data_IF_789877052074
#
_entry.id   IF_789877052074
#
_cell.length_a   1.000
_cell.length_b   1.000
_cell.length_c   1.000
_cell.angle_alpha   90.00
_cell.angle_beta   90.00
_cell.angle_gamma   90.00
#
_symmetry.space_group_name_H-M   'P 1'
#
loop_
_entity.id
_entity.type
_entity.pdbx_description
1 polymer ?
#
# COMPACT_ATOMS: atom_id res chain seq x y z
N UNK A 1 8.48 10.01 -7.95
CA UNK A 1 7.24 9.86 -7.25
C UNK A 1 6.80 11.00 -6.50
N UNK A 2 5.48 11.61 -5.82
CA UNK A 2 5.82 12.75 -5.44
C UNK A 2 5.15 12.12 -3.78
N UNK A 3 5.40 13.07 -2.61
CA UNK A 3 5.05 12.68 -1.26
C UNK A 3 3.27 12.24 -1.28
N UNK A 4 2.45 12.71 -2.12
CA UNK A 4 0.99 12.30 -2.38
C UNK A 4 1.22 10.78 -2.58
N UNK A 5 1.64 10.68 -4.01
CA UNK A 5 2.05 9.28 -4.35
C UNK A 5 2.52 8.18 -3.23
N UNK A 6 3.49 8.63 -2.21
CA UNK A 6 3.85 7.42 -1.22
C UNK A 6 2.80 7.58 -0.49
N UNK A 7 2.27 8.61 -0.24
CA UNK A 7 1.11 8.32 0.95
C UNK A 7 -0.27 7.21 0.45
N UNK A 8 -0.19 7.65 -0.76
CA UNK A 8 -0.81 6.10 -1.32
C UNK A 8 -0.44 4.68 -1.31
N UNK A 9 1.16 5.06 -1.89
CA UNK A 9 1.81 3.39 -1.56
C UNK A 9 1.34 3.19 0.73
N UNK A 10 1.48 4.36 1.22
CA UNK A 10 1.37 3.35 2.56
C UNK A 10 0.17 3.30 2.81
N UNK A 11 -1.03 3.74 2.19
CA UNK A 11 -2.28 3.86 2.22
C UNK A 11 -2.81 2.03 1.38
N UNK A 12 -2.23 1.78 0.47
CA UNK A 12 -2.05 0.19 -0.08
C UNK A 12 -1.69 -0.98 1.32
N UNK A 13 -0.56 -0.32 1.64
CA UNK A 13 0.34 -1.30 2.25
C UNK A 13 -0.35 -1.74 3.29
N UNK A 14 -1.10 -0.68 4.03
CA UNK A 14 -1.79 -0.51 5.91
C UNK A 14 -2.97 -1.80 5.43
N UNK A 15 -3.84 -1.30 4.05
CA UNK A 15 -5.02 -1.97 3.53
C UNK A 15 -4.35 -3.60 3.78
N UNK A 16 -3.05 -3.61 2.73
CA UNK A 16 -3.26 -5.33 2.56
C UNK A 16 -2.26 -6.07 4.12
N UNK A 17 -2.08 -5.47 4.70
CA UNK A 17 -1.49 -5.86 6.14
C UNK A 17 -3.13 -5.93 7.05
N UNK A 18 -3.86 -5.24 6.56
CA UNK A 18 -5.37 -5.55 8.02
C UNK A 18 -6.43 -6.20 6.98
N UNK A 19 -6.18 -6.64 5.61
CA UNK A 19 -6.90 -7.72 4.65
C UNK A 19 -7.99 -6.85 4.27
N UNK A 20 -8.03 -6.05 3.94
CA UNK A 20 -8.39 -4.89 2.46
C UNK A 20 -7.20 -4.04 1.98
N UNK A 21 -6.67 -4.26 1.06
CA UNK A 21 -6.10 -3.49 0.52
C UNK A 21 -6.96 -1.87 -0.27
N UNK A 22 -7.84 -2.11 -0.36
CA UNK A 22 -8.61 -0.95 -1.39
C UNK A 22 -9.51 -0.32 -0.01
N UNK A 23 -9.22 -0.71 1.27
CA UNK A 23 -10.27 0.07 2.48
C UNK A 23 -9.38 1.50 3.10
N UNK A 24 -7.97 1.68 2.77
CA UNK A 24 -7.65 3.19 3.10
C UNK A 24 -7.24 3.94 1.53
N UNK A 25 -7.44 3.28 0.33
CA UNK A 25 -7.44 3.70 -0.69
C UNK A 25 -8.38 5.05 -0.78
N UNK A 26 -8.48 6.03 -1.35
CA UNK A 26 -9.08 7.08 -1.96
C UNK A 26 -9.83 7.68 -2.90
N UNK A 27 -9.18 7.30 -3.91
CA UNK A 27 -9.03 7.63 -5.70
C UNK A 27 -9.40 5.86 -6.57
N UNK A 28 -10.08 5.67 -7.03
CA UNK A 28 -10.17 4.59 -7.95
C UNK A 28 -8.88 4.58 -9.23
N UNK A 29 -9.38 6.46 -9.62
CA UNK A 29 -8.85 7.06 -10.76
C UNK A 29 -7.25 6.76 -11.25
N UNK A 30 -6.64 6.09 -10.03
CA UNK A 30 -5.47 5.88 -10.07
C UNK A 30 -4.33 4.56 -9.41
N UNK A 31 -5.24 3.29 -9.04
CA UNK A 31 -5.22 2.88 -8.32
C UNK A 31 -3.74 1.75 -8.99
N UNK A 32 -3.98 1.50 -10.32
CA UNK A 32 -3.36 0.89 -10.87
C UNK A 32 -1.65 1.10 -10.91
N UNK A 33 -1.18 3.08 -11.10
CA UNK A 33 -0.40 3.60 -10.50
C UNK A 33 0.31 2.98 -9.40
N UNK A 34 -0.64 3.32 -8.29
CA UNK A 34 -0.10 3.15 -6.81
C UNK A 34 0.29 1.79 -6.52
N UNK A 35 -0.52 0.60 -7.12
CA UNK A 35 -0.06 -0.54 -6.63
C UNK A 35 0.92 -0.87 -7.72
N UNK A 36 1.48 -0.47 -9.03
CA UNK A 36 2.85 -0.25 -9.22
C UNK A 36 4.08 0.07 -8.41
N UNK A 37 4.02 1.15 -8.15
CA UNK A 37 4.75 2.00 -6.96
C UNK A 37 4.91 1.00 -5.58
N UNK A 38 3.87 0.25 -5.25
CA UNK A 38 3.87 -0.45 -3.41
C UNK A 38 4.77 -1.17 -3.87
N UNK A 39 4.67 -2.56 -5.39
CA UNK A 39 5.59 -3.23 -5.53
C UNK A 39 7.15 -2.59 -6.04
N UNK A 40 7.23 -1.64 -6.42
CA UNK A 40 8.35 -1.42 -7.23
C UNK A 40 8.89 -1.22 -5.69
N UNK A 41 8.55 -0.38 -4.98
CA UNK A 41 9.12 -0.67 -3.48
C UNK A 41 9.33 -1.12 -2.44
N UNK A 42 9.03 -2.16 -3.01
CA UNK A 42 9.03 -3.80 -2.06
C UNK A 42 8.36 -3.89 -1.25
N UNK A 43 7.40 -3.33 -0.82
CA UNK A 43 6.70 -3.60 0.25
C UNK A 43 5.03 -4.13 0.07
N UNK A 44 4.38 -4.64 -1.18
CA UNK A 44 3.82 -5.39 -1.12
C UNK A 44 4.20 -6.03 -2.43
N UNK A 45 3.76 -7.20 -2.51
CA UNK A 45 3.28 -8.17 -3.79
C UNK A 45 2.51 -8.63 -4.62
N UNK A 46 2.03 -9.26 -5.50
CA UNK A 46 0.36 -9.39 -5.68
C UNK A 46 0.28 -11.11 -5.96
N UNK A 47 -0.56 -11.49 -4.97
CA UNK A 47 -0.62 -13.30 -5.37
C UNK A 47 -1.83 -13.62 -5.84
N UNK A 48 -1.84 -14.88 -6.19
CA UNK A 48 -3.22 -15.32 -6.78
C UNK A 48 -4.12 -15.81 -5.04
N UNK A 49 -5.06 -15.04 -4.79
CA UNK A 49 -6.09 -15.83 -3.54
C UNK A 49 -7.26 -16.16 -4.09
N UNK A 50 -7.78 -17.49 -3.60
CA UNK A 50 -9.34 -17.83 -4.12
C UNK A 50 -10.22 -16.92 -3.01
N UNK A 51 -11.34 -16.87 -3.80
CA UNK A 51 -12.08 -16.01 -3.11
C UNK A 51 -13.62 -16.80 -3.78
N UNK A 52 -14.83 -16.45 -2.56
CA UNK A 52 -16.14 -17.43 -2.98
C UNK A 52 -16.92 -16.17 -3.45
N UNK A 53 -17.26 -16.39 -4.90
CA UNK A 53 -18.29 -15.13 -5.32
C UNK A 53 -19.48 -15.56 -5.92
N UNK A 54 -20.69 -15.28 -5.43
CA UNK A 54 -22.03 -15.94 -5.43
C UNK A 54 -22.10 -17.15 -5.58
N UNK A 55 -21.38 -18.11 -4.04
CA UNK A 55 -21.34 -19.90 -4.05
C UNK A 55 -20.31 -20.10 -4.80
N UNK A 56 -19.34 -19.76 -6.07
CA UNK A 56 -18.20 -20.14 -6.99
C UNK A 56 -16.85 -19.74 -6.45
N UNK A 57 -15.50 -20.62 -6.03
CA UNK A 57 -14.77 -19.92 -5.94
C UNK A 57 -13.82 -19.28 -7.50
N UNK A 58 -13.31 -18.36 -7.17
CA UNK A 58 -12.75 -17.92 -7.84
C UNK A 58 -11.27 -17.00 -7.78
N UNK A 59 -10.31 -17.46 -8.44
CA UNK A 59 -9.27 -16.97 -8.39
C UNK A 59 -9.06 -15.11 -8.69
N UNK A 60 -8.70 -14.99 -7.86
CA UNK A 60 -8.27 -13.42 -7.66
C UNK A 60 -6.49 -12.88 -7.43
N UNK A 61 -6.22 -11.80 -8.20
CA UNK A 61 -4.83 -11.17 -7.74
C UNK A 61 -5.63 -10.25 -6.32
N UNK A 62 -4.64 -10.70 -5.33
CA UNK A 62 -4.67 -9.44 -4.32
C UNK A 62 -3.17 -9.22 -4.02
N UNK A 63 -3.15 -8.10 -3.08
CA UNK A 63 -2.00 -7.17 -2.90
C UNK A 63 -1.71 -7.87 -1.56
N UNK A 64 -0.66 -8.49 -1.24
CA UNK A 64 -0.18 -9.10 0.15
C UNK A 64 1.47 -8.32 0.01
N UNK A 65 1.00 -8.05 2.14
CA UNK A 65 2.50 -7.55 2.44
C UNK A 65 3.41 -8.37 2.32
N UNK A 66 4.48 -7.64 1.47
CA UNK A 66 6.17 -8.30 1.61
C UNK A 66 6.61 -8.77 2.94
N UNK A 67 7.46 -9.43 3.44
CA UNK A 67 8.40 -9.40 5.11
C UNK A 67 8.62 -8.13 4.92
N UNK A 68 9.59 -7.35 3.84
CA UNK A 68 9.73 -5.81 4.43
C UNK A 68 8.24 -4.97 4.80
N UNK A 69 7.36 -5.15 3.55
CA UNK A 69 6.09 -4.63 4.49
C UNK A 69 5.65 -4.36 5.50
N UNK A 70 5.58 -5.73 5.81
CA UNK A 70 5.52 -5.67 7.50
C UNK A 70 6.25 -5.26 8.29
N UNK A 71 7.43 -5.79 8.06
CA UNK A 71 8.16 -4.60 8.80
C UNK A 71 8.42 -3.34 9.10
N UNK A 72 8.12 -2.66 7.85
CA UNK A 72 8.11 -1.11 7.25
C UNK A 72 6.33 -0.86 8.54
N UNK A 73 5.36 -1.76 8.33
CA UNK A 73 4.20 -1.43 9.07
C UNK A 73 4.27 -0.95 10.04
N UNK A 74 5.10 -1.94 10.59
CA UNK A 74 5.12 -1.89 12.38
C UNK A 74 6.56 -1.05 13.11
N UNK A 75 7.51 -0.45 11.84
CA UNK A 75 8.50 0.15 12.20
C UNK A 75 7.98 1.91 12.34
N UNK A 76 7.20 1.87 11.43
CA UNK A 76 6.73 3.42 11.47
C UNK A 76 5.05 3.44 11.91
N UNK A 77 4.72 2.56 12.90
CA UNK A 77 3.85 2.56 13.40
C UNK A 77 2.34 2.80 12.62
N UNK A 78 2.35 2.24 11.16
CA UNK A 78 0.97 2.77 10.53
C UNK A 78 -0.07 1.80 11.13
N UNK A 79 -0.30 1.09 11.69
CA UNK A 79 -1.73 0.89 12.94
C UNK A 79 -2.43 1.80 13.56
N UNK A 80 -1.40 2.82 13.79
CA UNK A 80 -1.79 3.77 14.73
C UNK A 80 -2.08 5.45 14.03
N UNK A 81 -2.20 5.03 12.76
CA UNK A 81 -2.45 6.22 11.48
C UNK A 81 -4.05 6.29 11.92
N UNK A 82 -5.09 8.07 12.01
CA UNK A 82 -6.18 8.17 12.15
C UNK A 82 -7.29 7.15 10.96
N UNK A 83 -8.88 6.77 11.55
CA UNK A 83 -9.17 6.44 10.64
C UNK A 83 -9.70 6.80 9.29
N UNK A 84 -9.61 6.23 8.04
CA UNK A 84 -10.08 7.37 7.08
C UNK A 84 -9.01 6.71 5.90
N UNK A 85 -9.32 7.87 4.59
CA UNK A 85 -8.66 7.51 3.28
C UNK A 85 -7.31 8.20 3.39
N UNK A 86 -6.29 7.79 3.01
CA UNK A 86 -4.72 7.71 2.78
C UNK A 86 -4.89 9.38 2.52
N UNK A 87 -5.19 10.08 1.85
CA UNK A 87 -5.36 11.56 1.27
C UNK A 87 -5.41 11.93 2.99
N UNK A 88 -5.96 11.87 3.75
CA UNK A 88 -6.65 12.69 4.66
C UNK A 88 -5.30 12.39 6.72
N UNK A 89 -4.66 11.26 6.05
CA UNK A 89 -3.19 11.21 7.20
C UNK A 89 -2.57 12.51 7.08
N UNK A 90 -1.75 13.13 7.95
CA UNK A 90 -1.30 14.36 7.98
C UNK A 90 0.33 13.95 7.34
N UNK A 91 1.28 14.38 6.06
CA UNK A 91 2.03 14.57 6.06
C UNK A 91 2.97 13.97 7.22
N UNK A 92 3.28 14.91 7.99
CA UNK A 92 3.66 15.23 8.94
C UNK A 92 4.47 13.76 9.96
N UNK A 93 2.95 13.29 9.77
CA UNK A 93 3.15 11.83 10.33
C UNK A 93 3.73 10.81 9.53
N UNK A 94 3.53 11.09 8.91
CA UNK A 94 3.99 9.88 7.79
C UNK A 94 5.64 10.33 7.43
N UNK A 95 6.59 11.41 7.50
CA UNK A 95 7.32 12.56 7.37
C UNK A 95 8.73 10.98 7.02
N UNK A 96 8.85 10.18 8.31
CA UNK A 96 9.83 9.43 7.95
C UNK A 96 9.74 8.32 7.04
N UNK A 97 8.05 7.71 7.31
CA UNK A 97 7.75 6.45 6.44
C UNK A 97 8.14 7.31 4.91
N UNK A 98 7.90 8.14 4.06
CA UNK A 98 7.81 8.67 2.87
C UNK A 98 9.26 8.98 2.80
N UNK A 99 10.55 9.49 3.61
CA UNK A 99 11.79 9.67 3.27
C UNK A 99 12.06 8.31 2.99
N UNK A 100 12.04 7.34 4.09
CA UNK A 100 12.59 5.86 3.41
C UNK A 100 11.91 5.51 2.26
N UNK A 101 10.78 5.48 2.17
CA UNK A 101 10.28 5.10 0.63
C UNK A 101 10.72 5.89 -0.46
N UNK A 102 11.01 7.04 -0.15
CA UNK A 102 11.82 7.82 -1.30
C UNK A 102 13.47 7.39 -1.79
N UNK A 103 13.75 6.87 -0.86
CA UNK A 103 15.30 6.87 -0.49
C UNK A 103 15.25 4.91 -1.08
N UNK A 104 14.23 4.44 -1.12
CA UNK A 104 14.52 3.18 -1.24
C UNK A 104 15.25 2.70 -2.76
N UNK A 105 15.96 1.95 -3.41
CA UNK A 105 15.73 1.78 -4.64
C UNK A 105 14.96 1.11 -5.62
N UNK A 106 14.74 1.21 -6.29
CA UNK A 106 13.61 1.40 -7.24
C UNK A 106 12.32 1.67 -7.09
N UNK A 107 11.73 2.48 -5.90
CA UNK A 107 11.04 3.54 -5.66
C UNK A 107 10.59 4.68 -6.28
N UNK A 108 9.92 4.64 -7.27
CA UNK A 108 9.40 5.70 -8.10
C UNK A 108 9.94 5.76 -9.33
N UNK A 109 10.75 5.01 -10.27
CA UNK A 109 11.23 5.23 -10.99
C UNK A 109 10.94 4.56 -11.71
N UNK A 110 9.62 5.70 -12.72
CA UNK A 110 9.04 5.23 -13.95
C UNK A 110 10.11 4.43 -14.93
N UNK A 111 9.41 3.66 -15.95
CA UNK A 111 10.21 3.40 -16.45
C UNK A 111 9.29 4.08 -18.06
#
# INVERSE_FOLDING_TARGET
>A
MTDDDLVFVIGLLRGAVEGDPRQYFGSIRSWDRHQANAIQCGVVEVAEAVEEVDGRPMVVLSEVPTEYGKEFYVRHDLGGLPPGRAYMWPPERLSTAIAELAATEGCGKVM
#
